data_IF_633522316964
#
_entry.id   IF_633522316964
#
_cell.length_a   1.000
_cell.length_b   1.000
_cell.length_c   1.000
_cell.angle_alpha   90.00
_cell.angle_beta   90.00
_cell.angle_gamma   90.00
#
_symmetry.space_group_name_H-M   'P 1'
#
loop_
_entity.id
_entity.type
_entity.pdbx_description
1 polymer ?
#
# COMPACT_ATOMS: atom_id res chain seq x y z
N UNK A 1 -0.11 45.34 -15.56
CA UNK A 1 0.38 44.12 -15.73
C UNK A 1 1.09 43.60 -14.47
N UNK A 2 0.57 43.19 -13.46
CA UNK A 2 1.22 42.83 -12.08
C UNK A 2 0.83 41.72 -11.85
N UNK A 3 -0.67 40.94 -12.31
CA UNK A 3 -1.43 39.92 -12.06
C UNK A 3 -1.00 38.71 -11.92
N UNK A 4 0.05 38.41 -12.23
CA UNK A 4 1.14 37.27 -12.00
C UNK A 4 1.84 37.27 -10.42
N UNK A 5 1.93 38.02 -9.80
CA UNK A 5 2.51 38.14 -8.34
C UNK A 5 1.55 38.07 -7.38
N UNK A 6 0.62 38.51 -8.01
CA UNK A 6 -0.88 38.50 -6.64
C UNK A 6 -1.09 37.05 -7.26
N UNK A 7 -1.40 36.44 -7.88
CA UNK A 7 -1.62 34.95 -7.89
C UNK A 7 -0.66 34.28 -7.54
N UNK A 8 0.79 33.72 -7.52
CA UNK A 8 1.60 33.28 -7.02
C UNK A 8 1.48 33.07 -5.13
N UNK A 9 1.21 34.72 -4.77
CA UNK A 9 1.24 34.37 -3.55
C UNK A 9 -0.12 34.12 -2.75
N UNK A 10 -0.82 34.32 -3.54
CA UNK A 10 -2.48 33.59 -3.38
C UNK A 10 -2.12 31.93 -3.42
N UNK A 11 -1.71 31.66 -4.65
CA UNK A 11 -1.28 30.32 -4.69
C UNK A 11 -0.35 29.14 -3.31
N UNK A 12 0.48 30.23 -3.16
CA UNK A 12 1.30 29.82 -2.02
C UNK A 12 0.75 29.67 -0.60
N UNK A 13 -0.51 30.99 -0.21
CA UNK A 13 -1.27 30.59 1.17
C UNK A 13 -1.68 29.88 1.08
N UNK A 14 -2.75 29.21 -0.02
CA UNK A 14 -3.36 28.30 -0.27
C UNK A 14 -2.92 26.78 -0.09
N UNK A 15 -1.93 26.40 -0.41
CA UNK A 15 -0.87 25.69 -0.12
C UNK A 15 -0.49 25.52 1.23
N UNK A 16 -0.18 26.42 1.77
CA UNK A 16 0.12 26.81 3.45
C UNK A 16 -0.94 26.77 4.23
N UNK A 17 -2.71 26.81 3.65
CA UNK A 17 -3.23 26.29 4.57
C UNK A 17 -3.97 25.28 4.50
N UNK A 18 -4.01 24.58 3.30
CA UNK A 18 -4.22 23.27 3.08
C UNK A 18 -3.44 22.84 3.81
N UNK A 19 -1.57 22.54 3.76
CA UNK A 19 -0.89 21.37 4.20
C UNK A 19 -0.95 21.50 6.06
N UNK A 20 -0.96 22.71 6.46
CA UNK A 20 -1.31 22.63 7.68
C UNK A 20 -2.18 21.76 8.51
N UNK A 21 -3.25 20.91 7.97
CA UNK A 21 -4.36 20.73 7.94
C UNK A 21 -4.09 19.72 9.37
N UNK A 22 -4.05 19.53 10.81
CA UNK A 22 -3.73 18.71 11.14
C UNK A 22 -4.58 16.79 11.02
N UNK A 23 -5.77 17.18 10.35
CA UNK A 23 -6.45 15.69 9.60
C UNK A 23 -5.93 15.07 8.92
N UNK A 24 -4.31 15.98 8.18
CA UNK A 24 -3.40 15.06 7.76
C UNK A 24 -2.79 14.21 8.58
N UNK A 25 -2.64 13.88 9.73
CA UNK A 25 -1.98 12.94 10.42
C UNK A 25 -2.53 12.12 10.88
N UNK A 26 -3.88 12.29 11.12
CA UNK A 26 -5.08 11.15 11.64
C UNK A 26 -5.31 10.26 10.26
N UNK A 27 -5.66 10.80 9.50
CA UNK A 27 -6.19 10.04 7.84
C UNK A 27 -5.64 8.73 7.60
N UNK A 28 -6.12 7.69 7.86
CA UNK A 28 -5.41 6.60 7.28
C UNK A 28 -5.67 6.38 5.69
N UNK A 29 -6.77 6.54 5.42
CA UNK A 29 -7.18 6.48 3.71
C UNK A 29 -7.14 8.39 3.38
N UNK A 30 -5.74 8.77 2.94
CA UNK A 30 -5.77 9.89 1.99
C UNK A 30 -6.89 10.17 0.83
N UNK A 31 -7.73 9.09 0.44
CA UNK A 31 -8.56 9.33 -0.45
C UNK A 31 -10.26 10.26 0.56
N UNK A 32 -10.11 9.72 1.52
CA UNK A 32 -10.89 10.82 2.49
C UNK A 32 -10.50 12.00 2.77
N UNK A 33 -9.42 13.05 2.86
CA UNK A 33 -9.51 14.18 2.52
C UNK A 33 -10.00 15.05 1.50
N UNK A 34 -11.10 16.39 2.10
CA UNK A 34 -11.42 16.82 1.61
C UNK A 34 -10.85 17.45 0.55
N UNK A 35 -9.69 18.00 0.83
CA UNK A 35 -8.75 18.32 -0.49
C UNK A 35 -7.34 18.04 -0.52
N UNK A 36 -7.46 16.82 -1.68
CA UNK A 36 -6.63 15.76 -2.47
C UNK A 36 -5.91 16.35 -3.64
N UNK A 37 -4.43 16.98 -3.21
CA UNK A 37 -3.71 17.28 -4.16
C UNK A 37 -2.39 16.79 -3.54
N UNK A 38 -1.57 16.77 -5.03
CA UNK A 38 0.25 16.63 -4.53
C UNK A 38 1.05 16.92 -3.25
N UNK A 39 0.37 17.93 -3.20
CA UNK A 39 0.86 18.50 -2.36
C UNK A 39 0.03 18.11 -0.35
N UNK A 40 -1.21 18.16 -0.36
CA UNK A 40 -1.55 17.31 0.76
C UNK A 40 -0.79 16.18 0.95
N UNK A 41 -0.36 14.94 -0.23
CA UNK A 41 -0.60 13.94 -0.13
C UNK A 41 0.84 13.67 0.20
N UNK A 42 1.75 14.48 -0.95
CA UNK A 42 3.13 14.60 0.18
C UNK A 42 3.40 15.01 1.69
N UNK A 43 2.63 16.25 2.01
CA UNK A 43 3.07 16.57 3.51
C UNK A 43 1.94 15.36 4.38
N UNK A 44 0.60 14.87 3.96
CA UNK A 44 0.41 13.74 4.69
C UNK A 44 1.31 12.48 4.87
N UNK A 45 2.31 11.99 3.68
CA UNK A 45 3.17 11.25 3.74
C UNK A 45 4.03 11.31 4.56
N UNK A 46 4.74 12.61 4.73
CA UNK A 46 6.25 13.11 5.15
C UNK A 46 5.46 13.11 6.71
N UNK A 47 4.30 13.22 6.93
CA UNK A 47 4.35 13.43 8.73
C UNK A 47 3.70 12.24 8.95
N UNK A 48 3.03 11.02 8.83
CA UNK A 48 2.96 9.59 8.77
C UNK A 48 3.95 9.03 9.15
N UNK A 49 5.52 9.12 7.41
CA UNK A 49 6.58 8.38 8.10
C UNK A 49 7.38 8.92 9.20
N UNK A 50 7.17 10.10 9.47
CA UNK A 50 7.87 10.92 10.75
C UNK A 50 7.63 10.00 12.06
N UNK A 51 6.33 9.78 12.30
CA UNK A 51 5.50 8.93 13.38
C UNK A 51 5.62 7.29 12.93
N UNK A 52 6.65 6.39 12.04
CA UNK A 52 6.67 5.37 11.97
C UNK A 52 5.67 3.80 11.02
N UNK A 53 4.75 5.50 10.08
CA UNK A 53 3.12 4.92 9.77
C UNK A 53 3.89 4.72 8.05
N UNK A 54 4.49 3.68 7.64
CA UNK A 54 5.05 3.16 6.59
C UNK A 54 3.48 3.42 5.51
N UNK A 55 2.28 2.75 5.85
CA UNK A 55 0.90 2.35 4.92
C UNK A 55 0.38 3.94 5.15
N UNK A 56 -0.29 4.19 3.88
CA UNK A 56 -1.52 4.92 4.09
C UNK A 56 -2.51 4.34 2.93
N UNK A 57 -3.64 4.07 2.79
CA UNK A 57 -4.70 3.85 2.27
C UNK A 57 -4.15 5.25 1.27
N UNK A 58 -4.95 4.81 -0.09
CA UNK A 58 -5.25 5.80 -0.67
C UNK A 58 -6.35 5.36 -1.83
N UNK A 59 -7.98 5.23 -1.49
CA UNK A 59 -8.75 4.25 -1.51
C UNK A 59 -8.85 2.86 -1.82
N UNK A 60 -8.54 2.51 -2.76
CA UNK A 60 -8.27 0.72 -3.03
C UNK A 60 -6.79 0.64 -3.14
N UNK A 61 -5.80 1.46 -3.26
CA UNK A 61 -4.50 1.19 -2.89
C UNK A 61 -3.86 1.22 -1.55
N UNK A 62 -2.71 0.79 -1.52
CA UNK A 62 -2.02 1.10 -0.37
C UNK A 62 -0.81 1.73 -0.61
N UNK A 63 -0.24 2.66 0.14
CA UNK A 63 1.19 3.61 -0.72
C UNK A 63 1.64 2.98 0.48
N UNK A 64 3.29 2.80 0.09
CA UNK A 64 4.29 1.85 0.97
C UNK A 64 5.39 3.45 0.63
N UNK A 65 6.17 3.47 2.12
CA UNK A 65 7.11 4.66 1.86
C UNK A 65 8.49 3.31 2.16
N UNK A 66 9.25 3.42 1.92
CA UNK A 66 11.01 2.56 2.67
C UNK A 66 11.30 3.22 4.21
N UNK A 67 10.99 2.96 5.07
CA UNK A 67 11.46 3.27 6.25
C UNK A 67 12.73 3.73 6.47
N UNK A 68 13.72 2.65 5.63
CA UNK A 68 15.41 2.87 5.90
C UNK A 68 15.88 2.48 7.24
N UNK A 69 14.89 2.22 7.84
CA UNK A 69 14.56 1.27 9.68
C UNK A 69 13.79 0.07 9.71
N UNK A 70 14.48 -0.30 11.07
CA UNK A 70 13.21 -1.34 11.34
C UNK A 70 12.37 -0.70 12.14
N UNK A 71 11.14 -1.40 12.09
CA UNK A 71 9.74 -0.93 12.48
C UNK A 71 9.83 -1.98 13.55
N UNK A 72 9.64 -1.64 14.73
CA UNK A 72 9.24 -3.18 15.34
C UNK A 72 7.73 -3.51 15.48
N UNK A 73 7.38 -4.81 15.53
CA UNK A 73 5.80 -5.48 15.44
C UNK A 73 5.16 -4.95 14.49
N UNK A 74 5.52 -4.45 13.10
CA UNK A 74 4.93 -4.50 12.09
C UNK A 74 4.58 -5.15 11.05
N UNK A 75 5.65 -6.59 11.47
CA UNK A 75 5.08 -7.63 10.68
C UNK A 75 5.76 -8.89 11.54
N UNK A 76 5.24 -8.33 12.82
CA UNK A 76 4.38 -9.85 14.14
C UNK A 76 3.32 -10.70 13.12
N UNK A 77 3.70 -12.03 13.61
CA UNK A 77 2.43 -13.26 13.37
C UNK A 77 1.37 -12.60 14.67
N UNK A 78 0.62 -12.20 15.91
CA UNK A 78 0.38 -11.47 15.95
C UNK A 78 -0.90 -10.42 14.63
N UNK A 79 -0.20 -9.61 14.49
CA UNK A 79 -0.71 -8.69 13.13
C UNK A 79 -1.20 -9.00 11.96
N UNK A 80 -0.55 -10.34 11.51
CA UNK A 80 -0.80 -11.17 10.24
C UNK A 80 -2.19 -11.90 11.23
N UNK A 81 -2.18 -12.91 12.18
CA UNK A 81 -3.56 -13.14 12.69
C UNK A 81 -5.16 -11.76 12.61
N UNK A 82 -4.60 -10.89 13.44
CA UNK A 82 -5.76 -9.49 13.66
C UNK A 82 -6.43 -9.50 12.05
N UNK A 83 -5.19 -9.59 10.93
CA UNK A 83 -5.64 -9.74 9.24
C UNK A 83 -6.37 -10.92 9.26
N UNK A 84 -6.53 -12.01 9.57
CA UNK A 84 -7.21 -13.45 8.83
C UNK A 84 -8.61 -13.22 9.55
N UNK A 85 -8.98 -12.24 10.05
CA UNK A 85 -10.14 -12.40 10.66
C UNK A 85 -11.45 -11.39 11.16
N UNK A 86 -10.98 -10.72 10.99
CA UNK A 86 -11.82 -9.45 11.59
C UNK A 86 -11.95 -8.70 9.84
N UNK A 87 -12.77 -7.24 10.51
CA UNK A 87 -13.70 -6.85 9.06
C UNK A 87 -11.85 -6.26 8.43
N UNK A 88 -11.45 -6.22 7.27
CA UNK A 88 -10.58 -5.69 6.76
C UNK A 88 -10.37 -4.15 6.38
N UNK A 89 -11.97 -3.66 6.48
CA UNK A 89 -11.72 -2.45 6.77
C UNK A 89 -11.88 -1.52 8.13
N UNK A 90 -11.52 -2.52 9.05
CA UNK A 90 -10.93 -2.02 10.72
C UNK A 90 -9.81 -1.99 10.58
N UNK A 91 -8.70 -2.38 9.99
CA UNK A 91 -7.62 -3.03 9.85
C UNK A 91 -6.95 -1.44 9.25
N UNK A 92 -6.04 -1.11 10.12
CA UNK A 92 -4.82 -0.17 9.43
C UNK A 92 -4.34 -0.17 7.49
N UNK A 93 -3.82 0.62 7.22
CA UNK A 93 -3.55 0.27 5.58
C UNK A 93 -2.25 -1.12 5.92
N UNK A 94 -2.72 -1.85 5.63
CA UNK A 94 -1.19 -2.54 5.36
C UNK A 94 -1.53 -4.04 4.28
N UNK A 95 -0.43 -4.47 4.10
CA UNK A 95 -0.37 -5.57 3.06
C UNK A 95 -1.21 -6.69 2.88
N UNK A 96 -0.94 -6.92 4.42
CA UNK A 96 -1.76 -8.36 4.59
C UNK A 96 -3.14 -7.98 4.92
N UNK A 97 -3.83 -6.92 4.52
CA UNK A 97 -5.22 -6.31 4.94
C UNK A 97 -5.61 -6.75 3.25
N UNK A 98 -4.56 -6.36 2.39
CA UNK A 98 -5.13 -6.38 0.85
C UNK A 98 -4.92 -7.84 0.44
N UNK A 99 -3.87 -8.48 1.06
CA UNK A 99 -4.02 -10.03 0.64
C UNK A 99 -5.50 -10.80 0.98
N UNK A 100 -5.44 -10.58 2.72
CA UNK A 100 -6.72 -11.18 3.08
C UNK A 100 -8.27 -10.66 1.83
N UNK A 101 -8.23 -9.65 1.85
CA UNK A 101 -9.27 -9.35 1.25
C UNK A 101 -9.49 -9.67 -0.49
N UNK A 102 -8.03 -9.56 -1.04
CA UNK A 102 -8.15 -10.83 -2.61
C UNK A 102 -8.47 -11.90 -2.07
N UNK A 103 -7.40 -12.86 -1.24
CA UNK A 103 -8.00 -14.43 -0.92
C UNK A 103 -9.23 -14.09 -0.76
N UNK A 104 -10.29 -13.28 -0.08
CA UNK A 104 -11.56 -13.81 0.42
C UNK A 104 -12.37 -13.33 -0.66
N UNK A 105 -11.89 -12.20 -1.30
CA UNK A 105 -12.59 -12.10 -2.85
C UNK A 105 -13.07 -13.31 -4.05
N UNK A 106 -11.66 -13.80 -4.05
CA UNK A 106 -11.95 -15.52 -4.69
C UNK A 106 -12.67 -16.28 -4.39
N UNK A 107 -12.63 -16.86 -2.72
CA UNK A 107 -13.72 -17.49 -2.34
C UNK A 107 -15.13 -16.56 -2.75
N UNK A 108 -15.33 -15.32 -2.09
CA UNK A 108 -16.73 -15.20 -2.61
C UNK A 108 -17.12 -14.86 -3.84
N UNK A 109 -16.35 -14.15 -4.45
CA UNK A 109 -16.76 -13.94 -6.25
C UNK A 109 -16.47 -15.13 -6.62
N UNK A 110 -15.96 -16.15 -6.37
CA UNK A 110 -15.49 -17.15 -7.75
C UNK A 110 -14.28 -16.59 -8.76
N UNK A 111 -13.74 -15.95 -8.55
CA UNK A 111 -13.07 -14.86 -9.56
C UNK A 111 -11.52 -15.19 -9.40
N UNK A 112 -10.58 -14.99 -10.45
CA UNK A 112 -8.88 -15.06 -9.94
C UNK A 112 -8.86 -13.82 -9.16
N UNK A 113 -7.98 -13.56 -8.40
CA UNK A 113 -7.74 -11.89 -8.17
C UNK A 113 -6.21 -11.63 -8.30
N UNK A 114 -5.75 -10.82 -8.49
CA UNK A 114 -4.34 -10.46 -8.46
C UNK A 114 -3.56 -9.40 -7.90
N UNK A 115 -2.93 -9.16 -7.38
CA UNK A 115 -2.33 -8.07 -6.52
C UNK A 115 -0.82 -7.63 -7.37
N UNK A 116 -0.78 -6.45 -7.88
CA UNK A 116 0.18 -5.60 -8.15
C UNK A 116 1.13 -4.96 -7.21
N UNK A 117 2.23 -4.90 -7.04
CA UNK A 117 3.15 -4.31 -6.54
C UNK A 117 3.91 -3.53 -7.39
N UNK A 118 3.79 -2.70 -7.18
CA UNK A 118 5.01 -1.09 -8.11
C UNK A 118 6.05 -0.59 -7.49
N UNK A 119 6.90 -0.89 -7.19
CA UNK A 119 8.60 -0.78 -6.39
C UNK A 119 9.48 -0.08 -7.50
N UNK A 120 8.97 1.26 -7.16
CA UNK A 120 10.46 2.49 -7.32
C UNK A 120 11.57 2.49 -6.36
N UNK A 121 12.70 2.75 -6.97
CA UNK A 121 13.82 2.80 -6.01
C UNK A 121 14.98 2.23 -6.36
N UNK A 122 16.21 3.16 -5.86
CA UNK A 122 17.54 2.99 -5.87
C UNK A 122 17.98 1.72 -6.23
N UNK A 123 18.33 0.55 -6.89
CA UNK A 123 19.17 -0.99 -7.32
C UNK A 123 19.55 -1.01 -5.34
N UNK A 124 19.39 -2.33 -4.68
CA UNK A 124 19.84 -2.79 -4.31
C UNK A 124 19.11 -2.47 -2.45
N UNK A 125 18.18 -1.33 -2.14
CA UNK A 125 17.53 -1.01 -1.70
C UNK A 125 16.40 -1.43 -1.43
N UNK A 126 15.23 -1.34 -2.81
CA UNK A 126 13.98 -1.51 -2.64
C UNK A 126 13.81 -3.11 -2.40
N UNK A 127 14.87 -3.86 -2.86
CA UNK A 127 13.99 -5.27 -3.05
C UNK A 127 14.77 -5.81 -1.70
N UNK A 128 15.50 -5.99 -0.92
CA UNK A 128 15.97 -6.46 0.38
C UNK A 128 15.68 -6.08 1.66
N UNK A 129 14.48 -5.00 1.60
CA UNK A 129 13.54 -4.65 2.76
C UNK A 129 12.05 -4.59 2.40
N UNK A 130 11.52 -4.48 1.38
CA UNK A 130 10.25 -5.51 0.72
C UNK A 130 9.89 -6.98 0.67
N UNK A 131 11.05 -7.65 0.47
CA UNK A 131 10.94 -9.20 0.74
C UNK A 131 9.80 -9.68 2.18
N UNK A 132 9.91 -9.28 3.49
CA UNK A 132 8.96 -9.07 4.14
C UNK A 132 7.70 -9.19 4.26
N UNK A 133 7.00 -8.31 2.78
CA UNK A 133 5.52 -8.20 3.06
C UNK A 133 5.20 -8.95 1.28
N UNK A 134 6.86 -9.74 0.96
CA UNK A 134 5.83 -10.75 0.10
C UNK A 134 5.54 -11.91 0.60
N UNK A 135 6.70 -12.03 1.61
CA UNK A 135 7.07 -13.67 2.30
C UNK A 135 5.55 -14.05 2.69
N UNK A 136 4.41 -13.76 3.43
CA UNK A 136 3.42 -13.97 3.82
C UNK A 136 2.19 -14.20 3.15
N UNK A 137 2.24 -13.31 2.36
CA UNK A 137 1.74 -13.59 0.71
C UNK A 137 1.55 -14.81 0.05
N UNK A 138 2.95 -15.47 0.05
CA UNK A 138 3.07 -16.84 0.16
C UNK A 138 2.84 -18.15 0.60
N UNK A 139 2.42 -17.66 1.97
CA UNK A 139 1.69 -18.24 3.16
C UNK A 139 0.27 -18.39 3.34
N UNK A 140 -0.17 -17.08 2.79
CA UNK A 140 -1.67 -17.47 2.44
C UNK A 140 -2.12 -17.95 0.79
N UNK A 141 -0.98 -18.08 0.04
CA UNK A 141 -1.34 -18.72 -1.11
C UNK A 141 -1.50 -20.35 -0.97
N UNK A 142 -0.48 -20.91 -0.07
CA UNK A 142 -0.51 -22.48 0.31
C UNK A 142 -1.88 -22.47 1.43
N UNK A 143 -1.86 -21.80 1.98
CA UNK A 143 -3.60 -22.43 3.24
C UNK A 143 -4.89 -21.73 1.54
N UNK A 144 -4.90 -20.96 0.98
CA UNK A 144 -5.98 -20.89 -0.10
C UNK A 144 -5.76 -22.08 -1.03
N UNK A 145 -4.72 -22.74 -1.60
CA UNK A 145 -4.87 -23.76 -2.44
C UNK A 145 -5.25 -24.57 -2.00
N UNK A 146 -4.98 -25.45 -0.68
CA UNK A 146 -5.68 -26.29 0.30
C UNK A 146 -7.34 -25.95 0.13
N UNK A 147 -7.76 -24.62 0.21
CA UNK A 147 -9.29 -24.38 0.31
C UNK A 147 -9.65 -24.68 -0.73
N UNK A 148 -8.68 -23.84 -1.78
CA UNK A 148 -9.84 -24.05 -3.66
C UNK A 148 -10.22 -26.00 -3.77
N UNK A 149 -8.39 -26.41 -3.83
CA UNK A 149 -8.78 -28.15 -3.76
C UNK A 149 -9.89 -28.76 -3.17
N UNK A 150 -10.30 -27.90 -1.81
CA UNK A 150 -11.78 -28.59 -1.68
C UNK A 150 -13.17 -27.82 -2.23
N UNK A 151 -13.44 -26.80 -2.87
CA UNK A 151 -14.35 -26.02 -3.07
C UNK A 151 -14.50 -26.66 -4.86
N UNK A 152 -13.29 -27.06 -5.29
CA UNK A 152 -13.77 -27.62 -6.87
C UNK A 152 -13.57 -26.86 -7.80
N UNK A 153 -13.17 -25.43 -7.93
CA UNK A 153 -13.29 -24.72 -8.43
C UNK A 153 -11.51 -24.31 -8.31
N UNK A 154 -11.30 -23.65 -9.90
CA UNK A 154 -9.70 -23.59 -10.71
C UNK A 154 -9.77 -21.89 -10.58
N UNK A 155 -9.66 -21.26 -9.11
CA UNK A 155 -9.30 -19.95 -9.47
C UNK A 155 -8.20 -19.70 -8.61
N UNK A 156 -7.18 -18.44 -9.17
CA UNK A 156 -5.96 -18.24 -8.79
C UNK A 156 -5.61 -16.70 -8.33
N UNK A 157 -4.96 -16.73 -7.14
CA UNK A 157 -4.24 -15.39 -6.56
C UNK A 157 -3.02 -15.06 -7.01
N UNK A 158 -2.25 -14.38 -8.19
CA UNK A 158 -1.31 -14.31 -8.28
C UNK A 158 -0.62 -12.64 -8.15
N UNK A 159 0.43 -12.70 -7.48
CA UNK A 159 1.04 -11.72 -6.72
C UNK A 159 1.97 -11.11 -8.29
N UNK A 160 2.21 -10.06 -8.65
CA UNK A 160 3.31 -9.71 -9.64
C UNK A 160 3.29 -8.07 -8.64
N UNK A 161 5.07 -8.73 -8.80
CA UNK A 161 6.24 -7.41 -8.45
C UNK A 161 6.72 -6.59 -9.82
N UNK A 162 6.26 -5.11 -9.94
CA UNK A 162 6.67 -4.79 -11.02
C UNK A 162 7.91 -3.61 -10.31
N UNK A 163 8.85 -3.63 -10.90
CA UNK A 163 10.04 -2.66 -11.00
C UNK A 163 10.57 -2.01 -12.06
N UNK A 164 10.48 -0.57 -11.57
CA UNK A 164 10.77 0.09 -12.79
C UNK A 164 12.19 0.09 -12.66
N UNK A 165 12.78 -0.47 -13.90
CA UNK A 165 14.32 -0.84 -14.20
C UNK A 165 14.38 0.60 -15.18
N UNK A 166 15.78 1.39 -14.63
CA UNK A 166 16.20 1.91 -16.18
C UNK A 166 16.64 1.28 -16.88
N UNK A 167 16.34 -0.38 -16.88
CA UNK A 167 17.00 -0.96 -18.18
C UNK A 167 15.73 -1.59 -18.26
N UNK A 168 15.08 -1.86 -19.71
CA UNK A 168 14.43 -2.70 -20.07
C UNK A 168 14.89 -4.21 -20.09
N UNK A 169 14.00 -5.02 -19.70
CA UNK A 169 14.60 -6.68 -19.98
C UNK A 169 14.79 -7.51 -18.83
N UNK A 170 14.10 -8.02 -18.01
CA UNK A 170 13.90 -9.40 -17.57
C UNK A 170 12.88 -9.93 -17.35
N UNK A 171 11.58 -10.79 -17.89
CA UNK A 171 10.82 -11.61 -16.66
C UNK A 171 11.18 -12.80 -16.17
N UNK A 172 11.01 -12.71 -14.91
CA UNK A 172 11.30 -13.47 -14.31
C UNK A 172 10.14 -14.13 -13.96
N UNK A 173 9.37 -15.23 -14.27
CA UNK A 173 8.46 -15.79 -13.92
C UNK A 173 9.21 -17.19 -12.60
N UNK A 174 8.56 -17.39 -11.47
CA UNK A 174 8.91 -17.87 -10.47
C UNK A 174 8.07 -19.29 -10.74
N UNK A 175 9.46 -20.56 -10.79
CA UNK A 175 8.18 -21.63 -10.85
C UNK A 175 7.47 -22.29 -9.61
#
# INVERSE_FOLDING_TARGET
MDDGGVLLEKLGSDVERLTNDKTLEETEDMAALENLSEATMLECLRRRYRRDRIYSSLGGVVVAINPFRKIERLYDDGYARFGAGDDANLLKPHPYALAESAVRGVVRDRTSQSLLVIVEGRRGFATNRFAPTIGPLGLLHKDYERDASRSGAAYELTTTVWKSSSEFGLRRTFP
#
